data_IF_895643090966
#
_entry.id   IF_895643090966
#
_cell.length_a   1.000
_cell.length_b   1.000
_cell.length_c   1.000
_cell.angle_alpha   90.00
_cell.angle_beta   90.00
_cell.angle_gamma   90.00
#
_symmetry.space_group_name_H-M   'P 1'
#
loop_
_entity.id
_entity.type
_entity.pdbx_description
1 polymer ?
#
# COMPACT_ATOMS: atom_id res chain seq x y z
N UNK A 1 -20.86 9.78 31.94
CA UNK A 1 -20.78 10.23 30.74
C UNK A 1 -20.47 8.83 29.63
N UNK A 2 -21.04 8.01 28.99
CA UNK A 2 -20.66 6.95 28.63
C UNK A 2 -20.35 6.64 27.25
N UNK A 3 -18.83 6.51 27.06
CA UNK A 3 -18.17 6.82 25.93
C UNK A 3 -19.09 5.55 25.28
N UNK A 4 -19.85 5.45 24.47
CA UNK A 4 -20.30 4.26 23.65
C UNK A 4 -19.09 4.08 22.46
N UNK A 5 -18.08 2.92 23.41
CA UNK A 5 -17.58 2.09 22.04
C UNK A 5 -18.31 1.46 20.91
N UNK A 6 -18.33 1.90 19.83
CA UNK A 6 -19.03 2.12 18.79
C UNK A 6 -18.60 0.90 18.36
N UNK A 7 -18.31 -0.32 18.34
CA UNK A 7 -17.49 -2.03 18.37
C UNK A 7 -18.28 -2.18 16.20
N UNK A 8 -17.07 -1.35 15.86
CA UNK A 8 -16.53 -1.61 13.70
C UNK A 8 -17.11 -2.46 13.75
N UNK A 9 -18.70 -2.70 13.47
CA UNK A 9 -19.07 -4.19 12.29
C UNK A 9 -18.45 -3.64 10.87
N UNK A 10 -17.39 -4.41 9.76
CA UNK A 10 -17.42 -4.58 8.92
C UNK A 10 -17.83 -6.05 7.86
N UNK A 11 -19.26 -5.35 7.10
CA UNK A 11 -19.64 -7.15 6.51
C UNK A 11 -18.37 -7.36 5.10
N UNK A 12 -17.77 -8.40 5.73
CA UNK A 12 -16.87 -8.44 4.52
C UNK A 12 -17.34 -9.03 2.76
N UNK A 13 -18.28 -9.18 2.52
CA UNK A 13 -18.97 -9.03 1.30
C UNK A 13 -18.27 -7.76 0.75
N UNK A 14 -19.54 -7.16 1.48
CA UNK A 14 -19.61 -5.57 0.88
C UNK A 14 -17.86 -4.73 1.61
N UNK A 15 -17.08 -5.13 1.93
CA UNK A 15 -15.67 -4.73 2.47
C UNK A 15 -15.04 -4.93 1.80
N UNK A 16 -13.84 -4.15 0.78
CA UNK A 16 -12.91 -4.49 0.62
C UNK A 16 -11.23 -3.70 1.30
N UNK A 17 -10.26 -4.24 1.17
CA UNK A 17 -8.97 -3.77 1.81
C UNK A 17 -8.00 -2.93 0.62
N UNK A 18 -7.89 -1.73 0.55
CA UNK A 18 -7.03 -1.13 -0.73
C UNK A 18 -5.42 -1.04 0.47
N UNK A 19 -4.63 -1.35 -0.45
CA UNK A 19 -3.06 -0.90 0.52
C UNK A 19 -2.50 -0.47 -0.62
N UNK A 20 -2.26 1.30 -0.24
CA UNK A 20 -1.84 2.19 -0.77
C UNK A 20 -0.15 2.47 -0.55
N UNK A 21 0.33 2.55 -2.73
CA UNK A 21 1.69 2.74 -1.76
C UNK A 21 3.15 1.95 -1.22
N UNK A 22 2.62 0.99 -0.42
CA UNK A 22 3.34 -0.26 0.20
C UNK A 22 4.10 -0.59 -0.48
N UNK A 23 5.50 0.14 -1.61
CA UNK A 23 6.54 -0.47 -2.62
C UNK A 23 8.01 0.22 -1.74
N UNK A 24 8.99 -0.69 -2.21
CA UNK A 24 10.44 -0.39 -1.74
C UNK A 24 10.76 1.11 -1.88
N UNK A 25 10.04 1.69 -3.35
CA UNK A 25 10.77 3.11 -3.42
C UNK A 25 9.72 4.13 -2.54
N UNK A 26 8.75 3.98 -1.84
CA UNK A 26 8.32 4.88 -1.37
C UNK A 26 8.16 4.77 0.48
N UNK A 27 8.68 3.36 0.87
CA UNK A 27 8.70 2.97 2.17
C UNK A 27 9.61 4.40 2.59
N UNK A 28 11.17 4.80 2.01
CA UNK A 28 12.07 5.57 3.01
C UNK A 28 11.43 7.12 2.68
N UNK A 29 10.04 7.38 2.76
CA UNK A 29 9.40 8.27 2.42
C UNK A 29 8.24 8.46 3.60
N UNK A 30 8.12 7.79 4.53
CA UNK A 30 8.09 7.43 5.62
C UNK A 30 8.20 8.26 7.02
N UNK A 31 7.38 9.34 7.08
CA UNK A 31 8.63 10.29 7.93
C UNK A 31 7.60 10.27 9.07
N UNK A 32 6.75 9.14 9.30
CA UNK A 32 6.71 8.80 10.68
C UNK A 32 4.77 9.33 11.04
N UNK A 33 4.30 9.17 12.08
CA UNK A 33 4.70 8.20 13.56
C UNK A 33 4.60 7.11 13.42
N UNK A 34 4.49 6.44 12.04
CA UNK A 34 4.74 4.93 12.24
C UNK A 34 5.75 4.66 11.14
N UNK A 35 6.89 3.39 11.74
CA UNK A 35 7.26 3.22 10.98
C UNK A 35 6.87 2.17 9.68
N UNK A 36 7.91 2.06 8.69
CA UNK A 36 7.46 1.48 7.56
C UNK A 36 7.19 0.29 7.42
N UNK A 37 8.29 -0.36 8.26
CA UNK A 37 8.55 -1.80 8.57
C UNK A 37 6.77 -2.28 9.35
N UNK A 38 6.67 -1.58 10.21
CA UNK A 38 5.22 -1.74 11.19
C UNK A 38 4.35 -1.93 10.17
N UNK A 39 3.74 -0.51 9.16
CA UNK A 39 2.86 -0.45 8.09
C UNK A 39 2.99 -1.44 7.40
N UNK A 40 3.75 -2.55 6.61
CA UNK A 40 3.57 -2.97 5.92
C UNK A 40 3.64 -4.44 6.40
N UNK A 41 4.09 -4.67 8.01
CA UNK A 41 3.30 -5.91 8.95
C UNK A 41 1.90 -5.81 9.00
N UNK A 42 1.44 -4.57 9.29
CA UNK A 42 0.41 -4.57 9.65
C UNK A 42 -1.14 -4.55 8.34
N UNK A 43 -0.80 -4.09 7.15
CA UNK A 43 -1.28 -4.23 6.16
C UNK A 43 -1.05 -5.63 5.64
N UNK A 44 -0.31 -6.61 5.93
CA UNK A 44 0.03 -7.66 5.35
C UNK A 44 -1.20 -8.38 6.48
N UNK A 45 -0.91 -8.31 7.37
CA UNK A 45 -2.15 -8.82 8.67
C UNK A 45 -3.68 -8.84 8.07
N UNK A 46 -3.84 -7.49 7.65
CA UNK A 46 -5.52 -7.37 6.92
C UNK A 46 -6.23 -7.83 6.00
N UNK A 47 -4.55 -7.86 5.27
CA UNK A 47 -4.41 -8.38 4.07
C UNK A 47 -5.15 -10.20 4.33
N UNK A 48 -4.18 -10.64 4.99
CA UNK A 48 -4.73 -12.07 5.08
C UNK A 48 -6.09 -12.23 5.78
N UNK A 49 -6.51 -11.42 6.67
CA UNK A 49 -7.82 -11.59 7.07
C UNK A 49 -9.01 -11.07 6.04
N UNK A 50 -8.47 -10.18 5.50
CA UNK A 50 -9.43 -9.97 3.90
C UNK A 50 -9.63 -11.39 3.11
N UNK A 51 -8.51 -11.56 2.92
CA UNK A 51 -8.58 -13.05 2.28
C UNK A 51 -9.34 -14.27 2.65
N UNK A 52 -9.17 -14.53 3.84
CA UNK A 52 -9.46 -15.74 4.42
C UNK A 52 -10.88 -15.23 4.61
N UNK A 53 -11.32 -14.28 4.48
CA UNK A 53 -13.11 -14.03 4.41
C UNK A 53 -13.37 -13.72 3.32
N UNK A 54 -12.86 -13.91 2.27
CA UNK A 54 -13.61 -13.40 0.49
C UNK A 54 -13.50 -12.19 0.16
N UNK A 55 -12.99 -11.28 0.90
CA UNK A 55 -12.71 -10.26 0.85
C UNK A 55 -11.62 -9.29 -0.59
N UNK A 56 -11.92 -8.46 -1.32
CA UNK A 56 -11.15 -8.27 -2.16
C UNK A 56 -9.46 -7.76 -1.47
N UNK A 57 -8.97 -7.94 -1.87
CA UNK A 57 -7.45 -7.12 -1.57
C UNK A 57 -6.67 -6.04 -2.17
N UNK A 58 -6.79 -5.38 -2.88
CA UNK A 58 -6.46 -4.12 -3.78
C UNK A 58 -4.97 -3.83 -3.58
N UNK A 59 -4.50 -3.54 -4.23
CA UNK A 59 -2.66 -3.31 -3.88
C UNK A 59 -2.37 -1.79 -5.12
N UNK A 60 -2.00 -1.28 -4.60
CA UNK A 60 -2.53 0.23 -5.59
C UNK A 60 -0.76 0.77 -5.27
N UNK A 61 -0.20 0.99 -6.42
CA UNK A 61 1.51 1.01 -6.66
C UNK A 61 1.19 2.74 -7.45
N UNK A 62 1.98 3.13 -6.97
CA UNK A 62 2.61 4.67 -8.08
C UNK A 62 3.77 4.16 -8.78
N UNK A 63 3.87 5.19 -9.96
CA UNK A 63 4.66 5.13 -11.12
C UNK A 63 4.75 5.79 -12.36
N UNK A 64 5.45 6.04 -13.17
CA UNK A 64 5.23 6.50 -14.46
C UNK A 64 6.35 5.76 -15.53
N UNK A 65 5.83 5.79 -16.41
CA UNK A 65 6.65 5.86 -17.75
C UNK A 65 7.98 6.05 -17.52
N UNK A 66 9.18 5.39 -18.16
CA UNK A 66 10.07 5.88 -18.50
C UNK A 66 10.86 7.09 -19.01
N UNK A 67 9.82 7.87 -20.02
CA UNK A 67 9.47 9.02 -20.46
C UNK A 67 8.44 10.17 -19.54
N UNK A 68 8.74 9.63 -18.21
CA UNK A 68 7.53 10.22 -17.57
C UNK A 68 6.28 10.58 -18.56
N UNK A 69 5.81 10.17 -19.23
CA UNK A 69 4.53 10.83 -19.85
C UNK A 69 3.47 11.12 -19.31
N UNK A 70 2.87 10.01 -18.47
CA UNK A 70 1.61 10.12 -17.75
C UNK A 70 2.21 11.21 -15.71
N UNK A 71 3.59 11.63 -16.24
CA UNK A 71 3.94 12.78 -15.11
C UNK A 71 2.77 13.97 -15.64
N UNK A 72 2.53 14.55 -14.26
CA UNK A 72 2.08 15.78 -14.27
C UNK A 72 3.10 17.02 -14.62
N UNK A 73 3.16 17.46 -15.46
CA UNK A 73 3.45 19.07 -16.21
C UNK A 73 2.91 20.56 -15.95
N UNK A 74 2.14 20.49 -14.67
CA UNK A 74 1.80 21.50 -14.47
C UNK A 74 3.13 22.51 -14.27
N UNK A 75 2.83 24.37 -14.14
CA UNK A 75 3.46 24.70 -13.44
C UNK A 75 3.31 24.91 -12.45
N UNK A 76 4.22 24.71 -11.03
CA UNK A 76 4.82 24.24 -9.95
C UNK A 76 5.77 25.86 -9.08
N UNK A 77 5.89 26.07 -7.94
CA UNK A 77 6.35 26.50 -7.33
C UNK A 77 7.80 25.61 -7.05
N UNK A 78 7.44 24.42 -6.68
CA UNK A 78 8.88 23.13 -6.63
C UNK A 78 8.49 21.73 -7.67
N UNK A 79 9.45 21.82 -8.53
CA UNK A 79 8.67 20.76 -9.45
C UNK A 79 9.31 19.28 -8.49
N UNK A 80 8.13 18.42 -8.46
CA UNK A 80 8.33 17.37 -7.60
C UNK A 80 9.72 16.43 -8.41
N UNK A 81 10.58 15.41 -7.63
CA UNK A 81 11.28 15.20 -7.87
C UNK A 81 10.77 13.81 -9.23
N UNK A 82 11.91 13.57 -9.85
CA UNK A 82 11.46 12.36 -10.74
C UNK A 82 11.77 11.34 -10.18
N UNK A 83 11.46 10.70 -9.15
CA UNK A 83 11.34 9.40 -8.90
C UNK A 83 11.07 8.08 -10.01
N UNK A 84 11.92 7.39 -10.47
CA UNK A 84 11.94 6.67 -11.43
C UNK A 84 11.37 5.44 -10.73
N UNK A 85 10.11 4.87 -10.45
CA UNK A 85 9.96 3.30 -10.34
C UNK A 85 10.91 2.35 -11.11
N UNK A 86 11.32 1.71 -10.11
CA UNK A 86 12.41 0.81 -10.32
C UNK A 86 11.42 -0.42 -11.60
N UNK A 87 12.77 -0.63 -11.93
CA UNK A 87 12.10 -1.68 -13.55
C UNK A 87 11.44 -2.94 -12.87
N UNK A 88 10.88 -3.16 -11.73
CA UNK A 88 9.93 -4.39 -11.69
C UNK A 88 8.63 -3.72 -12.36
N UNK A 89 8.92 -4.03 -13.75
CA UNK A 89 7.73 -3.39 -14.39
C UNK A 89 7.26 -4.75 -15.13
N UNK A 90 7.00 -6.10 -13.88
CA UNK A 90 6.48 -7.39 -13.98
C UNK A 90 5.77 -7.53 -12.99
N UNK A 91 4.56 -8.33 -12.60
CA UNK A 91 3.70 -8.72 -11.89
C UNK A 91 4.08 -9.61 -10.63
N UNK A 92 5.69 -8.94 -10.03
CA UNK A 92 6.18 -9.45 -9.03
C UNK A 92 5.36 -8.72 -7.74
N UNK A 93 4.66 -9.28 -7.24
CA UNK A 93 4.01 -9.34 -5.71
C UNK A 93 5.00 -8.93 -4.88
N UNK A 94 4.61 -7.88 -3.65
CA UNK A 94 5.38 -7.00 -2.65
C UNK A 94 5.89 -8.27 -2.01
N UNK A 95 7.19 -8.43 -1.44
CA UNK A 95 8.21 -9.99 -1.55
C UNK A 95 6.99 -10.64 -0.10
N UNK A 96 6.23 -9.33 0.88
CA UNK A 96 5.49 -9.79 2.09
C UNK A 96 3.93 -10.15 1.48
N UNK A 97 3.71 -10.12 0.35
CA UNK A 97 2.41 -10.53 -0.52
C UNK A 97 2.34 -11.98 -0.94
N UNK A 98 4.00 -12.64 -0.88
CA UNK A 98 4.15 -14.11 -1.14
C UNK A 98 4.02 -14.88 0.14
N UNK A 99 3.15 -16.50 -0.30
CA UNK A 99 2.89 -17.22 0.89
C UNK A 99 4.22 -17.66 1.78
N UNK A 100 5.64 -17.38 0.72
CA UNK A 100 6.82 -17.69 1.75
C UNK A 100 7.69 -16.60 2.51
N UNK A 101 6.90 -15.65 2.47
CA UNK A 101 7.66 -14.46 3.56
C UNK A 101 7.39 -14.71 5.14
N UNK A 102 6.27 -15.18 5.50
CA UNK A 102 6.02 -15.46 6.76
C UNK A 102 6.43 -16.61 7.28
N UNK A 103 7.30 -17.17 6.52
CA UNK A 103 8.07 -18.69 7.37
C UNK A 103 9.77 -17.94 7.23
N UNK A 104 9.94 -17.56 8.66
CA UNK A 104 11.16 -18.18 9.20
C UNK A 104 11.30 -17.28 10.40
#
# INVERSE_FOLDING_TARGET
MKIRDTMLELNAKNTALVVIDLQEGILPFAGGPHRADEVVARAARLADKCRQQGSPVIMVRVGWSADFAEALKQPVDAQAGRIRCPKTGGPTRPRWVSRRAISK
#
